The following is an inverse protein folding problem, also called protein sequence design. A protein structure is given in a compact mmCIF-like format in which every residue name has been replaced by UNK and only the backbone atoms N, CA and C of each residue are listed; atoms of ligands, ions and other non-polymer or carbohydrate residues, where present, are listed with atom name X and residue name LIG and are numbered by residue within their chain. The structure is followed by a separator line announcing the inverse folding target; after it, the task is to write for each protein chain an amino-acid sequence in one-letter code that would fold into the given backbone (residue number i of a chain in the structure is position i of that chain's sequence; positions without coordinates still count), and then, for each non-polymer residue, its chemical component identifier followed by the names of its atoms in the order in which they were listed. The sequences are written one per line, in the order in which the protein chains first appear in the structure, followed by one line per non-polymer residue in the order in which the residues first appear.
data_IF_855415265469
#
_entry.id   IF_855415265469
#
_cell.length_a   1.000
_cell.length_b   1.000
_cell.length_c   1.000
_cell.angle_alpha   90.00
_cell.angle_beta   90.00
_cell.angle_gamma   90.00
#
_symmetry.space_group_name_H-M   'P 1'
#
loop_
_entity.id
_entity.type
_entity.pdbx_description
1 polymer ?
#
# COMPACT_ATOMS: atom_id res chain seq x y z
N UNK A 1 24.31 -4.21 8.38
CA UNK A 1 24.92 -4.93 7.19
C UNK A 1 26.56 -5.12 7.28
N UNK A 2 27.01 -6.13 6.50
CA UNK A 2 28.12 -6.33 6.05
C UNK A 2 28.38 -6.00 4.57
N UNK A 3 27.12 -6.12 3.89
CA UNK A 3 27.33 -6.09 2.11
C UNK A 3 25.66 -5.83 2.19
N UNK A 4 25.19 -4.82 0.86
CA UNK A 4 23.72 -4.72 0.73
C UNK A 4 23.97 -4.41 -0.91
N UNK A 5 22.56 -5.33 -1.37
CA UNK A 5 23.08 -4.75 -3.46
C UNK A 5 21.47 -4.57 -3.46
N UNK A 6 21.20 -4.47 -4.74
CA UNK A 6 19.99 -4.06 -5.05
C UNK A 6 19.62 -5.30 -6.00
N UNK A 7 18.79 -6.28 -6.02
CA UNK A 7 18.63 -7.19 -6.92
C UNK A 7 16.89 -7.02 -7.66
N UNK A 8 16.60 -7.30 -8.75
CA UNK A 8 15.25 -6.93 -9.44
C UNK A 8 15.74 -7.60 -10.66
N UNK A 9 14.16 -7.04 -11.41
CA UNK A 9 13.99 -8.02 -12.64
C UNK A 9 15.21 -7.53 -14.10
N UNK A 10 15.58 -6.05 -13.47
CA UNK A 10 16.30 -5.26 -14.59
C UNK A 10 18.06 -5.86 -14.37
N UNK A 11 18.38 -6.66 -13.36
CA UNK A 11 19.47 -7.97 -13.41
C UNK A 11 19.42 -8.51 -13.04
N UNK A 12 18.58 -9.37 -13.60
CA UNK A 12 18.04 -10.99 -13.50
C UNK A 12 18.31 -11.58 -12.23
N UNK A 13 17.58 -10.86 -11.16
CA UNK A 13 18.12 -10.91 -9.89
C UNK A 13 19.63 -11.53 -9.14
N UNK A 14 20.25 -10.99 -9.99
CA UNK A 14 21.86 -11.30 -9.58
C UNK A 14 22.15 -10.02 -8.28
N UNK A 15 22.18 -10.96 -7.15
CA UNK A 15 22.81 -10.33 -6.06
C UNK A 15 23.90 -9.85 -5.83
N UNK A 16 24.98 -9.71 -7.01
CA UNK A 16 26.21 -8.66 -6.65
C UNK A 16 26.32 -8.01 -7.61
N UNK A 17 25.49 -7.51 -8.88
CA UNK A 17 25.36 -6.54 -9.61
C UNK A 17 25.45 -4.86 -9.27
N UNK A 18 24.85 -5.12 -8.25
CA UNK A 18 24.52 -3.26 -8.18
C UNK A 18 24.40 -3.36 -6.43
N UNK A 19 25.69 -3.08 -5.84
CA UNK A 19 25.88 -3.17 -4.61
C UNK A 19 25.68 -2.03 -4.28
N UNK A 20 25.29 -1.56 -3.12
CA UNK A 20 25.07 -0.12 -2.59
C UNK A 20 26.01 0.60 -1.45
N UNK A 21 26.54 1.37 -0.97
CA UNK A 21 27.61 1.85 -0.25
C UNK A 21 26.19 2.35 1.05
N UNK A 22 27.31 2.24 2.49
CA UNK A 22 26.69 2.45 2.97
C UNK A 22 27.18 4.11 3.54
N UNK A 23 26.36 5.32 3.81
CA UNK A 23 26.26 7.00 4.15
C UNK A 23 27.90 6.40 5.09
N UNK A 24 28.68 7.76 4.69
CA UNK A 24 30.00 7.86 5.81
C UNK A 24 29.82 9.03 6.95
N UNK A 25 28.20 9.26 7.06
CA UNK A 25 27.48 9.44 8.96
C UNK A 25 27.13 8.89 10.00
N UNK A 26 27.66 7.59 9.45
CA UNK A 26 27.22 5.89 10.26
C UNK A 26 25.79 6.09 10.83
N UNK A 27 24.62 6.59 10.09
CA UNK A 27 23.09 6.60 10.06
C UNK A 27 22.87 5.11 9.83
N UNK A 28 23.32 4.46 9.92
CA UNK A 28 23.13 2.81 9.08
C UNK A 28 22.84 2.74 7.85
N UNK A 29 22.43 3.85 7.04
CA UNK A 29 21.42 4.02 5.94
C UNK A 29 22.72 3.42 4.73
N UNK A 30 22.20 2.60 3.31
CA UNK A 30 22.94 2.01 3.00
C UNK A 30 22.00 2.84 1.57
N UNK A 31 22.70 3.29 0.20
CA UNK A 31 22.76 4.72 -0.67
C UNK A 31 23.65 3.62 -2.21
N UNK A 32 22.74 4.20 -3.03
CA UNK A 32 23.39 3.60 -4.65
C UNK A 32 22.25 4.53 -5.55
N UNK A 33 22.82 4.67 -6.55
CA UNK A 33 21.88 4.87 -7.65
C UNK A 33 21.47 4.44 -9.11
N UNK A 34 20.92 3.68 -9.94
CA UNK A 34 20.90 2.64 -10.42
C UNK A 34 20.37 3.08 -12.06
N UNK A 35 20.86 3.42 -12.64
CA UNK A 35 20.38 4.40 -13.82
C UNK A 35 19.44 3.39 -14.68
N UNK A 36 18.12 3.95 -15.57
CA UNK A 36 17.63 3.16 -16.41
C UNK A 36 16.52 1.86 -16.28
N UNK A 37 16.26 1.61 -14.71
CA UNK A 37 15.46 0.63 -14.20
C UNK A 37 14.14 1.06 -14.73
N UNK A 38 13.32 0.41 -15.63
CA UNK A 38 12.03 1.07 -15.92
C UNK A 38 11.18 0.82 -14.47
N UNK A 39 10.19 1.84 -15.03
CA UNK A 39 8.90 2.10 -13.92
C UNK A 39 8.03 0.43 -13.51
N UNK A 40 7.83 0.25 -12.53
CA UNK A 40 7.01 -1.14 -12.13
C UNK A 40 7.69 -2.35 -12.17
N UNK A 41 9.28 -2.44 -12.24
CA UNK A 41 10.28 -3.14 -12.35
C UNK A 41 9.92 -4.04 -10.72
N UNK A 42 10.22 -5.25 -10.58
CA UNK A 42 9.92 -5.65 -9.32
C UNK A 42 11.67 -5.75 -8.97
N UNK A 43 12.00 -5.52 -7.43
CA UNK A 43 13.06 -5.14 -6.38
C UNK A 43 13.04 -6.07 -5.01
N UNK A 44 14.30 -6.41 -4.62
CA UNK A 44 14.70 -6.86 -3.27
C UNK A 44 15.96 -5.78 -2.57
N UNK A 45 16.33 -6.01 -1.62
CA UNK A 45 17.60 -5.70 -0.75
C UNK A 45 18.10 -7.41 -0.89
N UNK A 46 19.09 -7.58 -1.37
CA UNK A 46 20.02 -8.75 -1.10
C UNK A 46 21.23 -8.26 0.10
N UNK A 47 21.13 -8.75 1.40
CA UNK A 47 21.03 -8.56 2.64
C UNK A 47 22.36 -9.17 3.18
N UNK A 48 23.61 -8.71 3.82
CA UNK A 48 24.64 -9.81 4.15
C UNK A 48 24.67 -9.55 5.50
N UNK A 49 24.74 -10.44 6.46
CA UNK A 49 24.90 -9.73 7.72
C UNK A 49 26.33 -9.75 8.46
N UNK A 50 26.74 -8.68 9.04
CA UNK A 50 27.99 -9.06 9.95
C UNK A 50 28.26 -9.71 10.73
N UNK A 51 27.05 -10.70 11.32
CA UNK A 51 27.20 -12.18 11.85
C UNK A 51 26.95 -13.36 11.38
N UNK A 52 27.50 -14.84 11.57
CA UNK A 52 27.16 -15.56 11.14
C UNK A 52 26.79 -15.87 10.09
N UNK A 53 27.81 -15.17 8.78
CA UNK A 53 27.61 -15.28 7.74
C UNK A 53 25.76 -15.45 7.22
N UNK A 54 25.13 -14.79 8.03
CA UNK A 54 23.82 -14.91 7.69
C UNK A 54 23.50 -14.16 6.40
N UNK A 55 22.55 -14.36 5.14
CA UNK A 55 22.10 -13.51 4.06
C UNK A 55 20.62 -13.59 3.93
N UNK A 56 20.09 -13.08 3.55
CA UNK A 56 18.43 -12.93 3.34
C UNK A 56 18.18 -11.72 2.12
N UNK A 57 17.03 -12.24 1.79
CA UNK A 57 16.80 -11.19 0.55
C UNK A 57 14.94 -9.93 1.27
N UNK A 58 15.22 -8.79 1.35
CA UNK A 58 14.21 -8.17 1.96
C UNK A 58 13.34 -7.55 0.46
N UNK A 59 11.97 -7.40 0.92
CA UNK A 59 11.19 -6.43 0.31
C UNK A 59 11.70 -4.88 1.02
N UNK A 60 11.80 -3.92 0.38
CA UNK A 60 11.92 -2.86 0.45
C UNK A 60 10.82 -2.22 2.06
N UNK A 61 11.51 -1.73 3.06
CA UNK A 61 10.38 -1.41 3.84
C UNK A 61 9.48 -0.17 3.79
N UNK A 62 10.26 0.56 2.62
CA UNK A 62 9.77 2.11 2.14
C UNK A 62 8.94 1.85 0.71
N UNK A 63 8.94 0.63 0.69
CA UNK A 63 8.25 0.65 -0.96
C UNK A 63 6.66 1.10 -0.62
N UNK A 64 6.41 2.10 -2.17
CA UNK A 64 5.02 2.29 -2.25
C UNK A 64 3.58 1.71 -2.72
N UNK A 65 4.99 0.53 -3.39
CA UNK A 65 4.18 -0.39 -4.16
C UNK A 65 4.38 -1.57 -4.18
N UNK A 66 3.95 -3.21 -4.59
CA UNK A 66 4.36 -4.40 -3.98
C UNK A 66 3.80 -5.45 -5.24
N UNK A 67 4.56 -6.20 -5.36
CA UNK A 67 3.66 -7.77 -5.87
C UNK A 67 2.61 -8.16 -4.79
N UNK A 68 1.67 -8.56 -5.95
CA UNK A 68 0.59 -9.42 -5.30
C UNK A 68 0.82 -10.47 -4.19
N UNK A 69 0.78 -11.02 -3.31
CA UNK A 69 0.95 -12.26 -2.69
C UNK A 69 0.38 -13.47 -3.20
N UNK A 70 1.18 -14.61 -2.80
CA UNK A 70 2.38 -14.84 -2.30
C UNK A 70 3.55 -14.37 -2.88
N UNK A 71 3.22 -13.59 -3.98
CA UNK A 71 5.35 -12.80 -3.84
C UNK A 71 5.44 -11.56 -2.89
N UNK A 72 6.81 -11.18 -2.97
CA UNK A 72 7.13 -10.81 -1.96
C UNK A 72 7.97 -9.56 -2.26
N UNK A 73 8.25 -9.56 -3.31
CA UNK A 73 9.19 -8.23 -4.28
C UNK A 73 8.28 -7.05 -3.96
N UNK A 74 9.34 -5.50 -3.67
CA UNK A 74 8.86 -4.54 -4.23
C UNK A 74 8.92 -3.94 -6.06
N UNK A 75 7.95 -2.93 -5.95
CA UNK A 75 7.84 -2.46 -6.87
C UNK A 75 8.05 -0.54 -7.22
N UNK A 76 9.07 -0.88 -8.30
CA UNK A 76 9.52 0.41 -8.33
C UNK A 76 8.19 1.34 -9.00
N UNK A 77 7.84 2.37 -8.46
CA UNK A 77 6.66 3.30 -8.73
C UNK A 77 6.86 4.68 -7.89
N UNK A 78 5.86 5.64 -8.86
CA UNK A 78 5.11 6.21 -8.26
C UNK A 78 4.32 6.69 -8.10
N UNK A 79 3.69 7.88 -7.32
CA UNK A 79 2.75 8.19 -6.50
C UNK A 79 2.14 9.95 -7.23
N UNK A 80 2.26 10.01 -8.81
CA UNK A 80 1.66 11.13 -9.63
C UNK A 80 -0.01 10.76 -9.53
N UNK A 81 -0.78 11.53 -9.34
CA UNK A 81 -1.89 11.31 -9.17
C UNK A 81 -2.51 12.83 -9.17
N UNK A 82 -3.77 12.97 -9.72
CA UNK A 82 -4.67 14.35 -10.16
C UNK A 82 -5.94 14.05 -8.98
N UNK A 83 -5.61 14.98 -7.66
CA UNK A 83 -6.80 14.93 -6.49
C UNK A 83 -7.88 15.54 -7.40
N UNK A 84 -8.88 14.95 -6.62
CA UNK A 84 -10.45 16.31 -7.39
C UNK A 84 -11.39 16.40 -5.85
N UNK A 85 -10.27 16.28 -4.70
CA UNK A 85 -11.44 16.46 -3.19
C UNK A 85 -11.06 17.59 -2.57
N UNK A 86 -10.64 18.83 -3.52
CA UNK A 86 -10.35 20.01 -3.12
C UNK A 86 -11.11 21.11 -2.19
N UNK A 87 -13.04 20.30 -2.21
CA UNK A 87 -13.76 21.21 -1.97
C UNK A 87 -13.98 19.96 -0.21
N UNK A 88 -13.76 18.72 -0.34
CA UNK A 88 -13.96 17.91 1.01
C UNK A 88 -12.97 18.34 1.76
N UNK A 89 -11.50 18.68 0.99
CA UNK A 89 -10.59 19.42 1.98
C UNK A 89 -10.54 20.21 2.62
N UNK A 90 -11.07 21.10 2.52
CA UNK A 90 -11.40 22.30 2.52
C UNK A 90 -12.20 22.30 3.91
N UNK A 91 -13.06 21.44 3.67
CA UNK A 91 -14.27 21.00 5.09
C UNK A 91 -13.39 19.92 5.81
N UNK A 92 -12.53 19.17 5.84
CA UNK A 92 -12.38 18.19 6.47
C UNK A 92 -12.87 18.43 7.73
N UNK A 93 -11.97 19.70 8.42
CA UNK A 93 -12.16 19.83 9.65
C UNK A 93 -13.34 19.81 10.39
N UNK A 94 -14.39 20.71 9.64
CA UNK A 94 -15.72 20.36 10.33
C UNK A 94 -16.56 19.01 10.20
N UNK A 95 -16.52 18.30 9.15
CA UNK A 95 -16.77 16.93 8.88
C UNK A 95 -16.19 15.60 10.05
N UNK A 96 -15.20 16.39 10.83
CA UNK A 96 -14.78 15.44 11.30
C UNK A 96 -14.36 16.01 13.03
N UNK A 97 -14.88 16.82 13.15
CA UNK A 97 -14.86 17.93 14.49
C UNK A 97 -16.06 16.66 15.70
N UNK A 98 -15.50 17.09 16.77
CA UNK A 98 -16.16 16.49 17.98
C UNK A 98 -17.78 16.47 18.25
N UNK A 99 -18.20 17.49 17.65
CA UNK A 99 -19.42 18.00 17.53
C UNK A 99 -20.13 17.19 16.11
N UNK A 100 -19.48 17.23 15.18
CA UNK A 100 -19.98 16.40 14.02
C UNK A 100 -20.91 15.30 13.34
N UNK A 101 -21.90 15.19 13.04
CA UNK A 101 -22.55 13.39 12.93
C UNK A 101 -21.34 12.55 12.87
N UNK A 102 -20.60 11.86 13.39
CA UNK A 102 -20.23 10.33 13.20
C UNK A 102 -20.46 9.20 13.45
N UNK A 103 -21.06 8.65 11.81
CA UNK A 103 -21.36 6.94 11.75
C UNK A 103 -20.69 6.48 10.67
N UNK A 104 -20.15 5.73 11.41
CA UNK A 104 -19.18 5.04 10.31
C UNK A 104 -19.54 3.28 9.72
N UNK A 105 -19.45 3.11 8.61
CA UNK A 105 -19.88 1.92 8.10
C UNK A 105 -17.75 1.02 8.15
N UNK A 106 -18.07 0.38 9.17
CA UNK A 106 -16.49 -0.54 8.78
C UNK A 106 -16.81 -1.81 7.86
N UNK A 107 -15.90 -1.79 7.09
CA UNK A 107 -15.85 -2.85 5.95
C UNK A 107 -14.32 -3.14 5.90
N UNK A 108 -13.85 -4.68 5.37
CA UNK A 108 -13.34 -5.49 4.87
C UNK A 108 -13.42 -6.03 3.07
N UNK A 109 -12.38 -4.58 2.23
CA UNK A 109 -12.23 -4.60 1.00
C UNK A 109 -12.37 -6.04 0.48
N UNK A 110 -11.65 -6.97 0.91
CA UNK A 110 -11.58 -8.01 0.07
C UNK A 110 -13.01 -9.47 0.60
N UNK A 111 -13.84 -8.83 1.47
CA UNK A 111 -15.19 -9.52 1.57
C UNK A 111 -16.15 -8.85 1.72
N UNK A 112 -16.58 -7.38 1.47
CA UNK A 112 -17.21 -7.01 0.95
C UNK A 112 -18.22 -7.40 -0.31
N UNK A 113 -17.90 -7.47 -1.59
CA UNK A 113 -18.27 -7.75 -2.59
C UNK A 113 -17.32 -8.53 -3.28
N UNK A 114 -17.42 -9.56 -4.03
CA UNK A 114 -16.66 -10.32 -5.03
C UNK A 114 -17.33 -10.69 -6.34
N UNK A 115 -17.08 -10.61 -7.81
CA UNK A 115 -17.27 -11.12 -8.72
C UNK A 115 -17.52 -13.02 -8.50
N UNK A 116 -18.95 -13.53 -8.83
CA UNK A 116 -19.24 -14.88 -8.18
C UNK A 116 -18.92 -15.21 -9.98
N UNK A 117 -18.96 -14.37 -10.82
CA UNK A 117 -19.30 -15.13 -12.44
C UNK A 117 -17.74 -14.76 -12.67
N UNK A 118 -16.54 -14.04 -12.18
CA UNK A 118 -15.18 -14.05 -12.78
C UNK A 118 -14.69 -14.92 -11.54
N UNK A 119 -14.71 -16.28 -11.32
CA UNK A 119 -14.61 -17.08 -10.58
C UNK A 119 -14.08 -16.55 -8.89
N UNK A 120 -15.23 -16.20 -8.44
CA UNK A 120 -15.11 -15.34 -7.20
C UNK A 120 -13.91 -14.29 -6.91
N UNK A 121 -13.11 -13.12 -7.75
CA UNK A 121 -12.38 -12.59 -7.60
C UNK A 121 -12.79 -11.42 -7.05
N UNK A 122 -11.58 -10.77 -6.41
CA UNK A 122 -11.98 -9.45 -5.81
C UNK A 122 -12.32 -7.83 -6.58
N UNK A 123 -13.10 -7.70 -5.94
CA UNK A 123 -13.20 -6.03 -7.09
C UNK A 123 -11.85 -5.23 -6.48
N UNK A 124 -11.89 -4.84 -7.65
CA UNK A 124 -10.65 -3.21 -7.61
C UNK A 124 -11.05 -2.70 -6.84
N UNK A 125 -9.91 -1.46 -6.35
CA UNK A 125 -10.32 -0.07 -5.83
C UNK A 125 -11.63 0.79 -7.07
N UNK A 126 -11.04 0.25 -7.92
CA UNK A 126 -11.74 1.35 -8.59
C UNK A 126 -13.51 0.71 -8.75
N UNK A 127 -13.54 -0.30 -8.65
CA UNK A 127 -15.08 -1.25 -8.26
C UNK A 127 -15.77 -0.80 -7.34
N UNK A 128 -14.92 -1.00 -6.64
CA UNK A 128 -15.29 -0.63 -4.86
C UNK A 128 -16.18 1.04 -4.77
N UNK A 129 -15.34 1.73 -5.39
CA UNK A 129 -15.55 2.87 -5.21
C UNK A 129 -16.82 3.61 -5.55
N UNK A 130 -17.50 3.36 -6.54
CA UNK A 130 -18.89 4.22 -7.27
C UNK A 130 -20.10 3.16 -5.90
N UNK A 131 -19.48 1.78 -6.13
CA UNK A 131 -20.57 0.84 -5.44
C UNK A 131 -20.68 0.93 -3.72
N UNK A 132 -19.71 1.58 -2.91
CA UNK A 132 -19.51 1.46 -1.74
C UNK A 132 -20.04 3.12 -1.13
N UNK A 133 -19.50 4.18 -2.14
CA UNK A 133 -19.81 5.51 -1.71
C UNK A 133 -21.67 5.13 -1.84
N UNK A 134 -22.18 4.86 -3.12
CA UNK A 134 -23.84 4.41 -2.90
C UNK A 134 -24.38 3.80 -2.01
N UNK A 135 -23.51 2.08 -1.89
CA UNK A 135 -24.01 2.22 -0.31
C UNK A 135 -24.26 2.69 0.87
N UNK A 136 -23.20 3.61 0.94
CA UNK A 136 -23.19 3.89 2.29
C UNK A 136 -23.76 5.18 2.38
N UNK A 137 -24.05 6.43 1.21
CA UNK A 137 -24.75 7.13 1.07
C UNK A 137 -26.55 6.80 1.27
N UNK A 138 -26.75 5.51 0.68
CA UNK A 138 -27.93 5.53 0.78
C UNK A 138 -28.35 4.96 2.05
N UNK A 139 -27.52 4.61 3.12
CA UNK A 139 -27.99 4.16 4.22
C UNK A 139 -27.57 5.22 5.44
N UNK A 140 -27.38 6.29 4.80
CA UNK A 140 -26.86 7.49 5.97
C UNK A 140 -25.64 7.96 6.22
N UNK A 141 -24.91 6.96 6.51
CA UNK A 141 -23.61 7.04 6.87
C UNK A 141 -22.42 8.08 5.98
N UNK A 142 -21.65 8.62 7.43
CA UNK A 142 -20.63 9.65 6.51
C UNK A 142 -19.29 9.20 6.56
N UNK A 143 -18.99 7.92 7.23
CA UNK A 143 -17.73 7.51 7.11
C UNK A 143 -17.88 6.10 6.52
N UNK A 144 -16.50 5.98 6.11
CA UNK A 144 -16.01 3.96 5.66
C UNK A 144 -14.94 4.04 7.21
N UNK A 145 -14.44 3.25 6.89
CA UNK A 145 -13.64 2.69 7.80
C UNK A 145 -13.05 1.47 7.42
N UNK A 146 -11.99 1.75 7.06
CA UNK A 146 -11.12 0.64 6.15
C UNK A 146 -10.33 -0.11 7.09
N UNK A 147 -10.59 -1.85 7.23
CA UNK A 147 -9.83 -2.67 8.29
C UNK A 147 -8.19 -2.31 7.47
N UNK A 148 -7.29 -2.89 7.88
CA UNK A 148 -6.05 -2.38 7.50
C UNK A 148 -5.58 -2.90 5.67
N UNK A 149 -5.21 -1.67 5.32
CA UNK A 149 -5.31 -1.91 3.74
C UNK A 149 -3.52 -1.69 3.31
N UNK A 150 -2.90 -1.90 4.58
CA UNK A 150 -1.35 -2.08 4.00
C UNK A 150 -0.79 -3.55 4.00
N UNK A 151 -0.17 -3.56 2.74
CA UNK A 151 0.26 -4.71 2.27
C UNK A 151 0.81 -5.90 3.06
N UNK A 152 0.07 -7.01 2.92
CA UNK A 152 -0.11 -8.04 4.19
C UNK A 152 0.33 -9.49 3.44
N UNK A 153 0.83 -10.67 3.94
CA UNK A 153 1.45 -11.66 3.16
C UNK A 153 -0.15 -12.30 3.13
N UNK A 154 -0.47 -12.73 4.77
CA UNK A 154 -1.79 -13.95 4.53
C UNK A 154 -2.72 -12.94 4.59
N UNK A 155 -3.77 -13.40 3.96
CA UNK A 155 -5.08 -13.11 3.58
C UNK A 155 -6.16 -13.10 5.03
N UNK A 156 -6.41 -13.89 5.47
CA UNK A 156 -6.90 -14.78 6.85
C UNK A 156 -6.28 -13.98 7.87
N UNK A 157 -5.27 -13.08 8.19
CA UNK A 157 -5.21 -12.09 8.92
C UNK A 157 -6.21 -11.06 8.87
N UNK A 158 -6.66 -10.17 8.05
CA UNK A 158 -7.90 -9.54 7.44
C UNK A 158 -6.75 -8.15 7.38
N UNK A 159 -5.34 -8.22 7.14
CA UNK A 159 -5.26 -6.94 7.29
C UNK A 159 -4.38 -6.73 8.64
N UNK A 160 -4.22 -7.58 9.89
CA UNK A 160 -3.72 -7.12 10.70
C UNK A 160 -2.10 -7.60 11.15
N UNK A 161 -1.90 -8.89 9.87
CA UNK A 161 -0.43 -8.75 10.14
C UNK A 161 0.54 -8.27 8.83
N UNK A 162 0.74 -6.92 8.75
CA UNK A 162 1.31 -5.84 8.31
C UNK A 162 2.90 -6.25 7.87
N UNK A 163 3.28 -6.19 6.55
CA UNK A 163 4.67 -5.99 6.13
C UNK A 163 5.28 -4.91 4.88
N UNK A 164 4.12 -4.29 4.50
CA UNK A 164 4.54 -3.11 3.39
C UNK A 164 3.70 -2.16 4.00
N UNK A 165 4.17 -1.77 5.45
CA UNK A 165 3.46 -0.55 5.97
C UNK A 165 3.10 0.61 5.06
N UNK A 166 3.80 1.13 3.86
CA UNK A 166 3.95 2.55 3.19
C UNK A 166 3.03 2.01 1.58
N UNK A 167 2.47 0.56 1.55
CA UNK A 167 1.95 0.21 0.36
C UNK A 167 0.33 -0.06 0.31
N UNK A 168 -0.26 0.20 0.05
CA UNK A 168 -1.89 -0.15 0.04
C UNK A 168 -1.27 -1.68 -0.88
N UNK A 169 -1.92 -2.89 -0.16
CA UNK A 169 -2.18 -4.09 -0.67
C UNK A 169 -2.42 -4.14 -2.55
N UNK A 170 -1.46 -5.12 -3.46
CA UNK A 170 -1.45 -5.07 -4.30
C UNK A 170 -3.01 -6.20 -4.69
N UNK A 171 -3.40 -6.29 -4.34
CA UNK A 171 -4.76 -7.58 -4.09
C UNK A 171 -6.30 -6.70 -4.98
N UNK A 172 -5.91 -5.43 -4.71
CA UNK A 172 -7.32 -4.97 -5.35
C UNK A 172 -6.66 -3.57 -6.61
N UNK A 173 -5.56 -3.22 -6.84
CA UNK A 173 -5.19 -2.76 -7.73
C UNK A 173 -3.69 -2.05 -7.45
N UNK A 174 -3.25 -0.95 -8.34
CA UNK A 174 -2.32 0.25 -7.51
C UNK A 174 -2.73 0.95 -6.89
N UNK A 175 -1.64 1.59 -6.56
CA UNK A 175 -1.49 3.11 -5.23
C UNK A 175 -2.74 4.38 -5.50
N UNK A 176 -2.21 4.44 -6.77
CA UNK A 176 -3.61 5.20 -7.71
C UNK A 176 -4.71 4.98 -7.42
N UNK A 177 -5.18 3.18 -7.81
CA UNK A 177 -6.45 2.84 -7.82
C UNK A 177 -7.14 3.06 -6.55
N UNK A 178 -5.95 2.62 -5.62
CA UNK A 178 -5.98 3.49 -3.66
C UNK A 178 -6.40 4.81 -3.83
N UNK A 179 -5.73 5.71 -4.19
CA UNK A 179 -5.63 7.28 -4.34
C UNK A 179 -7.42 7.20 -5.06
N UNK A 180 -7.80 6.99 -6.04
CA UNK A 180 -9.10 7.09 -6.53
C UNK A 180 -9.94 7.22 -5.76
N UNK A 181 -10.09 5.65 -5.18
CA UNK A 181 -10.95 4.79 -3.93
C UNK A 181 -11.29 6.08 -2.87
N UNK A 182 -10.22 6.72 -2.69
CA UNK A 182 -10.56 7.60 -1.66
C UNK A 182 -11.07 9.43 -2.16
N UNK A 183 -10.38 9.58 -3.13
CA UNK A 183 -11.07 11.06 -4.06
C UNK A 183 -12.53 10.53 -4.44
N UNK A 184 -12.81 9.71 -4.78
CA UNK A 184 -13.89 9.19 -5.00
C UNK A 184 -14.90 9.15 -3.79
N UNK A 185 -14.84 8.47 -2.82
CA UNK A 185 -15.37 8.66 -1.44
C UNK A 185 -15.64 10.45 -0.73
N UNK A 186 -14.28 10.72 -1.06
CA UNK A 186 -14.57 12.12 -0.73
C UNK A 186 -15.43 13.36 -1.83
N UNK A 187 -15.54 13.10 -2.74
CA UNK A 187 -16.56 13.44 -4.10
C UNK A 187 -18.07 13.37 -3.41
N UNK A 188 -18.20 12.56 -2.80
CA UNK A 188 -19.11 12.02 -2.00
C UNK A 188 -19.58 12.43 -1.06
N UNK A 189 -18.74 13.07 -0.72
CA UNK A 189 -18.55 13.72 1.00
C UNK A 189 -18.46 13.09 2.22
N UNK A 190 -18.07 11.51 1.76
CA UNK A 190 -17.67 10.57 2.56
C UNK A 190 -16.66 10.43 2.99
N UNK A 191 -16.48 10.38 4.73
CA UNK A 191 -14.82 10.85 5.36
C UNK A 191 -14.49 8.99 5.04
N UNK A 192 -12.83 8.60 5.32
CA UNK A 192 -12.04 7.78 5.28
C UNK A 192 -11.08 7.77 6.52
N UNK A 193 -11.12 5.97 7.15
CA UNK A 193 -10.67 6.04 8.39
C UNK A 193 -10.04 4.65 7.96
N UNK A 194 -8.51 4.64 8.34
CA UNK A 194 -7.91 3.80 8.26
C UNK A 194 -7.20 2.71 9.57
N UNK A 195 -7.66 1.48 9.70
CA UNK A 195 -6.98 0.83 10.84
C UNK A 195 -5.58 0.92 10.45
N UNK A 196 -5.10 1.53 11.30
CA UNK A 196 -3.94 1.46 11.27
C UNK A 196 -2.96 0.38 12.58
N UNK A 197 -1.99 -0.45 12.55
CA UNK A 197 -1.23 -1.28 12.82
C UNK A 197 -0.05 -1.39 13.28
N UNK A 198 0.30 -0.13 14.31
CA UNK A 198 2.06 0.05 14.72
C UNK A 198 2.19 -1.11 15.59
N UNK A 199 1.28 -1.68 16.50
CA UNK A 199 1.81 -2.46 17.51
C UNK A 199 2.56 -3.63 17.68
N UNK A 200 2.84 -4.02 16.31
CA UNK A 200 3.97 -5.06 16.41
C UNK A 200 4.33 -5.53 14.89
#
# INVERSE_FOLDING_TARGET
AAAVSVMGEFNDWNKQSHALAPRTDDSGIWEGFIPGVPLGSAYKFHIVSRHHGYAVDKADPFAVWSQSPPETASRIWTLDYDWNDTEWMARRREANGLEAPLSIYEVHLGSWRRLPEEGNRFLSYREIAPQLAEHVRSLGFTHVELLPVMEHPFYGSWGYQTTGYFAPTARYGSPQDFMYLVDYLHQQGIGVILDWVPSH
#
